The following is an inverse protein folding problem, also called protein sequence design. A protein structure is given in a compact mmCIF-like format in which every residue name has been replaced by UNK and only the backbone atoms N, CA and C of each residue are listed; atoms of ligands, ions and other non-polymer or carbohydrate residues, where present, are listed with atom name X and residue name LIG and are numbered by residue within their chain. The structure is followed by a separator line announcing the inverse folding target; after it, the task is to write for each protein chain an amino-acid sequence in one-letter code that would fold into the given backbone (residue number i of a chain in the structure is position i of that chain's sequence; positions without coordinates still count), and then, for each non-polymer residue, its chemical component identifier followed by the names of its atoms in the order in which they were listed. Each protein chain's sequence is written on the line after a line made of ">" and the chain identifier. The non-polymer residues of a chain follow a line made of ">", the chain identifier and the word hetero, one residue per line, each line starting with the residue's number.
data_IF_930129660711
#
_entry.id   IF_930129660711
#
_cell.length_a   1.000
_cell.length_b   1.000
_cell.length_c   1.000
_cell.angle_alpha   90.00
_cell.angle_beta   90.00
_cell.angle_gamma   90.00
#
_symmetry.space_group_name_H-M   'P 1'
#
loop_
_entity.id
_entity.type
_entity.pdbx_description
1 polymer ?
#
# COMPACT_ATOMS: atom_id res chain seq x y z
N UNK A 1 -58.98 56.79 -35.52
CA UNK A 1 -58.67 55.81 -34.10
C UNK A 1 -57.83 55.05 -34.29
N UNK A 2 -56.72 54.45 -34.46
CA UNK A 2 -55.76 53.36 -34.73
C UNK A 2 -55.04 52.75 -33.31
N UNK A 3 -55.67 51.87 -33.22
CA UNK A 3 -54.72 51.20 -31.60
C UNK A 3 -53.83 50.30 -32.13
N UNK A 4 -52.47 50.87 -31.85
CA UNK A 4 -51.38 50.10 -32.26
C UNK A 4 -51.18 49.10 -31.36
N UNK A 5 -51.23 47.79 -31.65
CA UNK A 5 -50.67 46.34 -30.29
C UNK A 5 -49.83 46.70 -30.51
N UNK A 6 -48.64 46.79 -29.42
CA UNK A 6 -47.08 46.27 -29.44
C UNK A 6 -47.11 45.06 -28.93
N UNK A 7 -46.40 44.12 -29.39
CA UNK A 7 -46.30 42.74 -29.00
C UNK A 7 -45.20 42.97 -28.54
N UNK A 8 -44.88 42.73 -27.26
CA UNK A 8 -43.66 42.19 -26.42
C UNK A 8 -43.27 40.71 -26.63
N UNK A 9 -42.28 40.56 -27.41
CA UNK A 9 -41.55 39.13 -27.60
C UNK A 9 -40.47 38.86 -26.46
N UNK A 10 -40.54 38.35 -25.33
CA UNK A 10 -39.74 37.89 -24.34
C UNK A 10 -38.90 36.85 -24.65
N UNK A 11 -37.65 37.06 -24.97
CA UNK A 11 -36.70 36.14 -25.20
C UNK A 11 -36.51 35.50 -23.65
N UNK A 12 -36.84 34.23 -23.92
CA UNK A 12 -36.27 33.65 -21.89
C UNK A 12 -35.19 33.17 -22.64
N UNK A 13 -33.88 33.70 -22.12
CA UNK A 13 -32.52 32.86 -21.89
C UNK A 13 -32.21 32.30 -21.01
N UNK A 14 -32.47 30.61 -21.66
CA UNK A 14 -32.09 29.52 -20.60
C UNK A 14 -30.69 29.14 -20.09
N UNK A 15 -30.21 29.50 -19.23
CA UNK A 15 -28.72 28.96 -18.88
C UNK A 15 -28.54 27.90 -18.26
N UNK A 16 -28.22 26.98 -19.03
CA UNK A 16 -27.47 25.36 -19.09
C UNK A 16 -26.64 25.39 -18.28
N UNK A 17 -26.59 25.73 -16.85
CA UNK A 17 -25.35 25.47 -16.01
C UNK A 17 -24.70 23.85 -15.93
N UNK A 18 -24.18 23.92 -16.56
CA UNK A 18 -23.53 22.25 -16.59
C UNK A 18 -22.56 22.24 -15.46
N UNK A 19 -22.74 21.58 -14.71
CA UNK A 19 -21.99 21.43 -13.53
C UNK A 19 -21.23 19.86 -13.44
N UNK A 20 -20.13 20.25 -14.13
CA UNK A 20 -19.19 19.08 -14.29
C UNK A 20 -18.98 18.68 -12.78
N UNK A 21 -19.40 17.69 -12.67
CA UNK A 21 -18.87 16.44 -11.35
C UNK A 21 -17.39 16.44 -12.01
N UNK A 22 -16.33 17.11 -11.43
CA UNK A 22 -14.95 16.54 -11.41
C UNK A 22 -15.31 15.07 -10.22
N UNK A 23 -15.34 14.68 -10.33
CA UNK A 23 -15.09 13.10 -9.33
C UNK A 23 -13.32 13.43 -9.08
N UNK A 24 -13.33 13.99 -7.38
CA UNK A 24 -12.05 13.93 -7.01
C UNK A 24 -12.52 12.52 -6.32
N UNK A 25 -11.30 11.60 -7.03
CA UNK A 25 -10.97 10.49 -6.33
C UNK A 25 -10.46 10.23 -5.05
N UNK A 26 -10.53 10.42 -3.76
CA UNK A 26 -10.17 10.73 -2.61
C UNK A 26 -9.73 9.10 -2.91
N UNK A 27 -8.11 8.87 -2.83
CA UNK A 27 -7.81 7.97 -2.63
C UNK A 27 -7.31 7.71 -0.94
N UNK A 28 -7.89 6.83 -0.86
CA UNK A 28 -7.71 6.84 0.72
C UNK A 28 -6.21 5.99 0.91
N UNK A 29 -5.48 6.50 1.98
CA UNK A 29 -4.51 6.16 2.13
C UNK A 29 -4.26 4.84 2.66
N UNK A 30 -3.58 4.00 1.48
CA UNK A 30 -3.32 2.10 2.18
C UNK A 30 -2.89 1.85 3.57
N UNK A 31 -4.43 1.30 4.04
CA UNK A 31 -4.14 0.18 5.61
C UNK A 31 -2.94 -0.49 5.22
N UNK A 32 -3.03 -0.74 6.64
CA UNK A 32 -1.79 -2.12 6.71
C UNK A 32 -1.76 -3.68 5.97
N UNK A 33 -3.54 -3.75 6.56
CA UNK A 33 -4.10 -4.89 6.31
C UNK A 33 -4.75 -5.20 4.68
N UNK A 34 -4.50 -5.81 4.01
CA UNK A 34 -5.18 -6.21 2.46
C UNK A 34 -4.28 -5.66 1.39
N UNK A 35 -3.10 -4.45 1.66
CA UNK A 35 -1.91 -3.70 0.83
C UNK A 35 -1.55 -4.74 0.29
N UNK A 36 -0.98 -4.67 -1.02
CA UNK A 36 0.26 -5.85 -1.10
C UNK A 36 1.32 -4.40 -0.92
N UNK A 37 2.68 -4.78 -0.16
CA UNK A 37 3.73 -4.06 0.12
C UNK A 37 5.24 -4.45 -0.64
N UNK A 38 5.48 -3.57 -1.16
CA UNK A 38 6.71 -4.16 -2.02
C UNK A 38 8.03 -3.16 -1.25
N UNK A 39 9.01 -4.04 -0.91
CA UNK A 39 10.08 -3.48 0.48
C UNK A 39 11.30 -2.40 -0.82
N UNK A 40 11.17 -1.83 0.13
CA UNK A 40 12.41 -0.23 -0.82
C UNK A 40 13.54 -0.16 -0.20
N UNK A 41 13.14 -0.54 1.57
CA UNK A 41 14.96 -0.39 1.99
C UNK A 41 14.88 -1.14 3.26
N UNK A 42 16.04 -2.28 4.03
CA UNK A 42 16.56 -3.21 4.67
C UNK A 42 17.68 -2.54 5.10
N UNK A 43 17.52 -1.93 7.07
CA UNK A 43 18.79 -1.37 7.26
C UNK A 43 18.88 -0.40 6.97
N UNK A 44 18.44 0.45 6.46
CA UNK A 44 18.65 1.35 5.70
C UNK A 44 19.15 1.48 4.17
N UNK A 45 19.51 0.12 3.77
CA UNK A 45 19.85 0.08 2.63
C UNK A 45 18.99 -0.16 1.54
N UNK A 46 18.98 0.89 0.51
CA UNK A 46 18.23 0.13 -0.87
C UNK A 46 18.01 -0.74 -1.08
N UNK A 47 16.72 -1.44 -1.44
CA UNK A 47 16.56 -3.25 -1.94
C UNK A 47 16.71 -3.37 -3.55
N UNK A 48 17.95 -3.85 -4.24
CA UNK A 48 17.98 -3.70 -5.59
C UNK A 48 18.06 -5.74 -5.60
N UNK A 49 16.76 -5.66 -6.74
CA UNK A 49 16.76 -7.40 -6.97
C UNK A 49 17.34 -7.16 -8.53
N UNK A 50 18.73 -8.16 -8.40
CA UNK A 50 18.88 -8.12 -9.92
C UNK A 50 18.35 -8.89 -10.89
N UNK A 51 17.36 -10.09 -9.98
CA UNK A 51 16.17 -11.06 -11.03
C UNK A 51 15.12 -9.43 -11.36
N UNK A 52 15.54 -8.35 -10.98
CA UNK A 52 13.36 -7.89 -10.84
C UNK A 52 12.67 -8.59 -10.06
N UNK A 53 12.52 -9.41 -9.32
CA UNK A 53 11.34 -10.31 -8.21
C UNK A 53 11.75 -9.32 -6.92
N UNK A 54 10.15 -8.26 -7.18
CA UNK A 54 10.41 -7.63 -5.82
C UNK A 54 10.09 -8.22 -4.53
N UNK A 55 10.43 -8.15 -3.53
CA UNK A 55 10.27 -8.96 -2.21
C UNK A 55 8.92 -7.79 -1.96
N UNK A 56 8.00 -8.87 -1.53
CA UNK A 56 6.66 -8.39 -0.68
C UNK A 56 6.20 -8.88 -0.01
N UNK A 57 5.21 -8.46 0.63
CA UNK A 57 4.67 -8.47 2.07
C UNK A 57 3.01 -8.10 2.25
N UNK A 58 2.14 -9.00 2.40
CA UNK A 58 0.83 -8.74 2.53
C UNK A 58 0.42 -9.25 4.19
N UNK A 59 -0.90 -8.60 4.48
CA UNK A 59 -1.41 -8.86 6.04
C UNK A 59 -2.45 -8.99 5.62
N UNK A 60 -3.42 -10.31 5.87
CA UNK A 60 -4.63 -10.68 5.44
C UNK A 60 -5.31 -10.68 6.90
N UNK A 61 -6.31 -9.73 7.09
CA UNK A 61 -7.53 -9.28 8.34
C UNK A 61 -8.20 -10.70 8.88
N UNK A 62 -8.45 -11.20 7.35
CA UNK A 62 -9.45 -12.35 7.69
C UNK A 62 -8.83 -13.34 8.73
N UNK A 63 -7.59 -14.05 7.88
CA UNK A 63 -6.88 -15.41 8.62
C UNK A 63 -5.87 -14.58 9.80
N UNK A 64 -5.53 -13.33 9.85
CA UNK A 64 -4.47 -13.11 10.75
C UNK A 64 -3.16 -13.87 10.34
N UNK A 65 -2.72 -13.95 9.36
CA UNK A 65 -1.48 -14.18 8.88
C UNK A 65 -1.14 -12.99 7.88
N UNK A 66 0.75 -13.09 7.56
CA UNK A 66 0.98 -12.42 6.87
C UNK A 66 1.68 -13.55 5.83
N UNK A 67 2.33 -13.17 4.70
CA UNK A 67 2.58 -13.83 3.36
C UNK A 67 2.97 -12.88 2.18
N UNK A 68 4.27 -13.89 1.32
CA UNK A 68 4.49 -13.02 0.47
C UNK A 68 5.40 -13.76 -0.37
N UNK A 69 6.36 -12.85 -1.31
CA UNK A 69 7.64 -13.06 -1.64
C UNK A 69 9.23 -12.69 -1.44
N UNK A 70 9.79 -13.27 -0.87
CA UNK A 70 11.18 -13.12 -0.66
C UNK A 70 12.06 -12.58 -2.05
N UNK A 71 11.74 -12.52 -2.75
CA UNK A 71 12.71 -12.43 -4.03
C UNK A 71 13.36 -13.90 -4.61
N UNK A 72 13.13 -15.14 -3.81
CA UNK A 72 13.07 -16.43 -4.48
C UNK A 72 11.97 -17.77 -4.01
N UNK A 73 11.56 -16.90 -2.82
CA UNK A 73 10.75 -18.30 -2.10
C UNK A 73 9.56 -17.23 -1.87
N UNK A 74 8.41 -18.42 -2.04
CA UNK A 74 7.18 -17.50 -0.89
C UNK A 74 6.92 -17.70 0.29
N UNK A 75 6.98 -17.03 0.61
CA UNK A 75 6.66 -16.99 2.65
C UNK A 75 5.68 -17.02 3.36
N UNK A 76 5.05 -17.60 4.05
CA UNK A 76 3.97 -16.79 5.17
C UNK A 76 4.50 -17.15 6.32
N UNK A 77 3.40 -16.69 7.46
CA UNK A 77 3.47 -16.56 9.39
C UNK A 77 1.99 -16.56 9.70
N UNK A 78 2.22 -16.22 11.03
CA UNK A 78 0.70 -15.65 11.71
C UNK A 78 1.39 -14.56 12.31
N UNK A 79 0.73 -13.47 11.96
CA UNK A 79 1.19 -12.23 12.57
C UNK A 79 -0.15 -11.69 13.74
N UNK A 80 0.47 -11.06 14.58
CA UNK A 80 -0.81 -10.34 15.82
C UNK A 80 -0.55 -9.40 15.88
N UNK A 81 -2.16 -8.38 15.51
CA UNK A 81 -1.72 -6.79 15.73
C UNK A 81 -2.54 -5.98 16.79
N UNK A 82 -1.78 -5.29 17.46
CA UNK A 82 -2.67 -4.78 18.48
C UNK A 82 -2.09 -3.34 18.85
N UNK A 83 -2.73 -2.52 18.46
CA UNK A 83 -2.70 -0.92 17.82
C UNK A 83 -1.51 -0.73 16.91
N UNK A 84 -0.60 -0.31 17.14
CA UNK A 84 0.67 0.04 16.54
C UNK A 84 1.95 -0.77 16.67
N UNK A 85 1.60 -2.40 17.50
CA UNK A 85 2.32 -3.55 17.72
C UNK A 85 2.11 -4.31 17.12
N UNK A 86 3.00 -4.94 16.41
CA UNK A 86 3.17 -6.20 15.83
C UNK A 86 3.74 -7.18 16.48
N UNK A 87 3.69 -8.56 16.32
CA UNK A 87 4.01 -9.92 16.58
C UNK A 87 3.81 -10.98 15.53
N UNK A 88 4.94 -10.89 15.20
CA UNK A 88 5.29 -12.16 13.66
C UNK A 88 5.35 -13.43 14.71
N UNK A 89 4.92 -14.83 13.99
CA UNK A 89 5.05 -15.82 14.21
C UNK A 89 6.74 -15.88 13.61
N UNK A 90 7.43 -17.33 13.08
CA UNK A 90 8.78 -17.46 12.59
C UNK A 90 8.27 -17.82 11.13
N UNK A 91 8.85 -17.57 10.18
CA UNK A 91 8.70 -17.76 8.93
C UNK A 91 8.73 -18.96 8.27
N UNK A 92 7.35 -19.41 7.55
CA UNK A 92 7.75 -20.82 7.10
C UNK A 92 8.16 -20.21 5.24
N UNK A 93 9.05 -20.67 4.47
CA UNK A 93 9.10 -20.84 3.03
C UNK A 93 9.66 -21.77 2.47
N UNK A 94 8.93 -21.34 1.16
CA UNK A 94 9.82 -22.69 -0.10
C UNK A 94 11.37 -22.45 0.70
N UNK A 95 11.75 -23.51 -0.34
CA UNK A 95 13.15 -23.73 -0.13
C UNK A 95 13.77 -24.06 -1.43
N UNK A 96 13.41 -22.90 -2.50
CA UNK A 96 14.15 -22.68 -3.73
C UNK A 96 15.65 -22.22 -3.56
N UNK A 97 16.68 -22.84 -5.06
CA UNK A 97 17.97 -22.51 -4.49
C UNK A 97 17.92 -20.79 -5.93
N UNK A 98 18.27 -20.15 -5.19
CA UNK A 98 18.64 -18.68 -6.28
C UNK A 98 19.75 -18.23 -6.12
N UNK A 99 20.43 -17.22 -7.45
CA UNK A 99 21.40 -17.52 -7.67
C UNK A 99 21.77 -15.88 -6.45
N UNK A 100 20.43 -15.24 -6.42
CA UNK A 100 20.74 -13.71 -5.11
C UNK A 100 19.55 -14.17 -4.28
N UNK A 101 19.92 -14.83 -2.82
CA UNK A 101 19.57 -15.24 -1.85
C UNK A 101 19.72 -14.28 -1.09
N UNK A 102 20.61 -12.94 -1.22
CA UNK A 102 21.42 -12.15 0.19
C UNK A 102 20.28 -11.31 0.45
N UNK A 103 19.35 -10.60 -0.26
CA UNK A 103 18.45 -9.58 0.52
C UNK A 103 17.40 -10.35 1.37
N UNK A 104 17.06 -11.77 0.44
CA UNK A 104 16.01 -12.68 1.13
C UNK A 104 16.12 -13.45 2.47
N UNK A 105 17.38 -13.86 2.57
CA UNK A 105 17.95 -14.20 3.71
C UNK A 105 17.94 -13.05 4.84
N UNK A 106 18.63 -11.99 4.47
CA UNK A 106 18.55 -10.90 5.75
C UNK A 106 17.06 -10.26 6.03
N UNK A 107 16.33 -10.65 4.31
CA UNK A 107 14.50 -9.78 5.08
C UNK A 107 14.25 -10.89 5.98
N UNK A 108 13.79 -12.11 5.70
CA UNK A 108 13.78 -13.31 6.30
C UNK A 108 14.25 -13.32 8.34
N UNK A 109 15.36 -13.00 8.11
CA UNK A 109 16.06 -12.90 9.51
C UNK A 109 15.24 -11.52 10.30
N UNK A 110 15.45 -10.65 10.03
CA UNK A 110 14.58 -9.08 10.00
C UNK A 110 13.19 -9.27 10.53
N UNK A 111 12.38 -9.38 9.57
CA UNK A 111 11.11 -9.04 9.89
C UNK A 111 10.39 -9.81 10.69
N UNK A 112 10.55 -11.24 11.18
CA UNK A 112 9.95 -11.82 12.54
C UNK A 112 10.31 -10.73 14.02
N UNK A 113 11.79 -10.08 13.90
CA UNK A 113 12.41 -9.24 15.31
C UNK A 113 11.35 -7.67 14.82
N UNK A 114 10.74 -7.44 14.18
CA UNK A 114 10.14 -6.22 14.24
C UNK A 114 8.82 -6.58 14.79
N UNK A 115 9.08 -5.00 15.38
CA UNK A 115 7.50 -5.04 16.77
C UNK A 115 6.81 -3.98 16.40
N UNK A 116 7.08 -3.12 15.86
CA UNK A 116 6.40 -1.68 15.56
C UNK A 116 5.72 -1.47 14.32
N UNK A 117 4.51 -0.96 13.72
CA UNK A 117 4.26 -0.41 12.60
C UNK A 117 4.00 0.87 12.42
N UNK A 118 4.13 1.95 11.14
CA UNK A 118 3.36 2.71 10.99
C UNK A 118 3.01 2.94 9.47
N UNK A 119 2.14 3.70 9.22
CA UNK A 119 1.50 3.86 7.79
C UNK A 119 1.09 5.33 7.68
N UNK A 120 1.79 5.88 6.49
CA UNK A 120 1.94 7.22 5.92
C UNK A 120 2.06 7.54 4.52
N UNK A 121 1.19 8.36 4.06
CA UNK A 121 1.57 8.17 2.42
C UNK A 121 1.53 7.10 1.96
N UNK A 122 1.16 6.13 1.85
CA UNK A 122 1.35 4.62 0.79
C UNK A 122 2.35 3.98 1.12
N UNK A 123 3.29 4.45 2.75
CA UNK A 123 4.28 4.09 2.87
C UNK A 123 4.30 2.91 4.55
N UNK A 124 4.50 1.87 4.01
CA UNK A 124 4.74 1.19 5.46
C UNK A 124 5.87 1.30 6.40
N UNK A 125 6.41 1.60 7.37
CA UNK A 125 7.55 1.54 8.45
C UNK A 125 7.23 0.38 9.10
N UNK A 126 8.47 -0.55 9.19
CA UNK A 126 8.70 -1.34 10.24
C UNK A 126 9.65 -1.37 11.51
N UNK A 127 9.50 -1.47 12.58
CA UNK A 127 10.43 -1.27 13.21
C UNK A 127 10.62 -2.16 14.46
N UNK A 128 12.21 -2.16 14.77
CA UNK A 128 12.38 -3.00 15.74
C UNK A 128 12.73 -1.73 16.76
N UNK A 129 12.93 -2.03 18.03
CA UNK A 129 13.19 -1.74 19.35
C UNK A 129 13.20 -0.68 19.32
N UNK A 130 12.09 0.38 18.25
CA UNK A 130 12.21 2.11 18.42
C UNK A 130 13.14 2.43 16.78
N UNK A 131 13.42 1.41 16.13
CA UNK A 131 14.43 1.71 15.17
C UNK A 131 14.31 1.28 13.91
N UNK A 132 13.68 1.93 13.04
CA UNK A 132 13.37 2.00 11.59
C UNK A 132 14.20 0.88 10.84
N UNK A 133 13.58 -0.28 11.14
CA UNK A 133 14.87 -1.10 9.98
C UNK A 133 13.83 -1.50 8.59
N UNK A 134 12.67 -1.44 7.87
CA UNK A 134 12.23 -1.70 7.37
C UNK A 134 11.46 -0.50 6.23
N UNK A 135 11.50 -0.28 5.10
CA UNK A 135 10.15 0.65 4.56
C UNK A 135 10.11 -0.12 3.42
N UNK A 136 8.48 0.02 2.55
CA UNK A 136 7.63 -0.60 2.07
C UNK A 136 7.14 0.68 1.29
N UNK A 137 6.97 0.69 0.03
CA UNK A 137 5.53 1.15 -0.93
C UNK A 137 4.68 0.15 -1.07
N UNK A 138 3.11 0.61 -0.78
CA UNK A 138 2.16 -0.06 -1.31
C UNK A 138 2.08 -0.20 -3.06
N UNK A 139 1.72 -1.50 -2.95
CA UNK A 139 1.48 -2.08 -4.78
C UNK A 139 0.16 -1.26 -5.23
N UNK A 140 0.05 -0.73 -6.28
CA UNK A 140 -1.42 -0.09 -7.15
C UNK A 140 -1.57 -1.13 -8.00
#
# INVERSE_FOLDING_TARGET
>A
MHTLLFIFSVVTLVFTSGCTSTSFQIHSPAGLENTMWVLDTLNGSKIITETGKEITLLFDSNTKKFSGFGGCNSYSGAVKKELDKLTFSAVGSTKMACDDMKNETSYFSELPKTDKYDTKNNLLYLYKKGTMVMVFHSKE
#
